data_IF_403408396481
#
_entry.id   IF_403408396481
#
_cell.length_a   1.000
_cell.length_b   1.000
_cell.length_c   1.000
_cell.angle_alpha   90.00
_cell.angle_beta   90.00
_cell.angle_gamma   90.00
#
_symmetry.space_group_name_H-M   'P 1'
#
loop_
_entity.id
_entity.type
_entity.pdbx_description
1 polymer ?
#
# COMPACT_ATOMS: atom_id res chain seq x y z
N UNK A 1 17.39 21.92 4.84
CA UNK A 1 17.17 23.19 4.52
C UNK A 1 16.89 23.82 6.32
N UNK A 2 17.22 24.71 6.16
CA UNK A 2 16.82 25.07 7.92
C UNK A 2 16.30 26.65 7.83
N UNK A 3 15.06 27.06 8.38
CA UNK A 3 14.38 28.17 8.11
C UNK A 3 12.76 28.08 7.46
N UNK A 4 11.82 27.39 8.18
CA UNK A 4 10.57 27.26 7.99
C UNK A 4 9.85 28.42 9.20
N UNK A 5 9.71 29.79 9.03
CA UNK A 5 8.81 29.96 10.18
C UNK A 5 7.70 29.39 10.78
N UNK A 6 7.55 28.99 11.93
CA UNK A 6 6.43 28.64 12.92
C UNK A 6 5.22 29.94 11.85
N UNK A 7 4.58 29.66 10.83
CA UNK A 7 3.70 30.47 10.05
C UNK A 7 2.51 30.76 11.24
N UNK A 8 2.30 31.81 11.64
CA UNK A 8 1.02 32.60 11.75
C UNK A 8 -0.28 31.67 11.06
N UNK A 9 -0.96 31.10 11.99
CA UNK A 9 -2.15 30.60 11.54
C UNK A 9 -2.56 31.46 10.94
N UNK A 10 -3.44 31.28 9.59
CA UNK A 10 -4.45 32.14 9.10
C UNK A 10 -5.94 31.87 10.20
N UNK A 11 -6.01 33.46 10.85
CA UNK A 11 -7.48 33.52 11.45
C UNK A 11 -8.25 34.15 10.11
N UNK A 12 -9.23 33.46 10.25
CA UNK A 12 -10.56 33.65 9.26
C UNK A 12 -11.59 34.39 10.17
N UNK A 13 -12.05 35.32 10.10
CA UNK A 13 -13.22 35.92 11.22
C UNK A 13 -14.15 34.95 10.81
N UNK A 14 -15.15 34.85 11.65
CA UNK A 14 -16.30 33.76 11.64
C UNK A 14 -17.50 34.75 10.99
N UNK A 15 -18.45 34.39 10.26
CA UNK A 15 -19.66 35.69 9.62
C UNK A 15 -20.86 35.89 11.20
N UNK A 16 -20.68 37.20 11.10
CA UNK A 16 -21.94 37.74 11.73
C UNK A 16 -22.58 38.44 11.60
N UNK A 17 -24.18 38.46 11.82
CA UNK A 17 -25.12 38.85 11.20
C UNK A 17 -25.42 40.69 12.79
N UNK A 18 -24.65 41.75 11.74
CA UNK A 18 -24.96 42.96 12.50
C UNK A 18 -26.56 43.02 12.57
N UNK A 19 -27.53 42.46 12.59
CA UNK A 19 -28.94 42.67 13.46
C UNK A 19 -29.38 41.77 14.16
N UNK A 20 -28.84 40.33 14.69
CA UNK A 20 -28.96 39.87 15.16
C UNK A 20 -27.97 39.20 15.86
N UNK A 21 -26.69 39.86 17.06
CA UNK A 21 -25.31 39.51 17.65
C UNK A 21 -25.89 38.07 18.42
N UNK A 22 -26.55 37.99 18.70
CA UNK A 22 -26.81 37.27 20.12
C UNK A 22 -27.15 35.51 19.84
N UNK A 23 -27.44 35.30 18.08
CA UNK A 23 -27.85 33.86 17.22
C UNK A 23 -26.32 33.92 16.88
N UNK A 24 -26.02 32.24 16.72
CA UNK A 24 -24.68 32.08 15.81
C UNK A 24 -25.67 32.40 14.30
N UNK A 25 -25.18 32.64 13.22
CA UNK A 25 -25.89 32.47 11.97
C UNK A 25 -25.03 31.20 11.66
N UNK A 26 -25.48 30.18 10.91
CA UNK A 26 -25.55 29.05 10.29
C UNK A 26 -24.40 29.78 8.59
N UNK A 27 -23.07 29.27 8.97
CA UNK A 27 -22.21 29.82 7.49
C UNK A 27 -23.01 29.56 6.50
N UNK A 28 -23.47 30.86 5.99
CA UNK A 28 -24.43 31.19 4.57
C UNK A 28 -23.03 29.99 3.68
N UNK A 29 -23.30 29.67 2.32
CA UNK A 29 -22.38 29.18 1.60
C UNK A 29 -20.92 29.42 1.31
N UNK A 30 -21.26 31.01 1.51
CA UNK A 30 -20.00 32.19 1.09
C UNK A 30 -18.63 31.90 2.14
N UNK A 31 -19.11 31.37 3.50
CA UNK A 31 -18.06 30.97 4.64
C UNK A 31 -17.45 30.25 4.88
N UNK A 32 -16.18 29.69 4.26
CA UNK A 32 -15.67 28.53 3.83
C UNK A 32 -14.56 28.53 4.60
N UNK A 33 -13.98 27.69 5.13
CA UNK A 33 -12.62 27.01 5.47
C UNK A 33 -11.77 26.99 4.57
N UNK A 34 -10.84 27.49 3.93
CA UNK A 34 -10.29 27.40 3.12
C UNK A 34 -9.50 25.86 2.87
N UNK A 35 -9.09 25.22 1.97
CA UNK A 35 -8.30 23.81 1.36
C UNK A 35 -6.99 24.36 1.60
N UNK A 36 -6.24 23.95 2.26
CA UNK A 36 -4.64 24.04 2.62
C UNK A 36 -3.83 23.14 2.34
N UNK A 37 -3.34 22.98 0.96
CA UNK A 37 -2.18 21.31 0.50
C UNK A 37 -1.59 21.60 1.59
N UNK A 38 -1.44 19.47 1.33
CA UNK A 38 -0.81 18.98 2.81
C UNK A 38 -1.44 18.62 4.10
N UNK A 39 -2.58 19.48 4.56
CA UNK A 39 -3.28 19.32 5.69
C UNK A 39 -4.85 19.69 5.62
N UNK A 40 -5.19 18.98 6.74
CA UNK A 40 -6.82 19.27 7.11
C UNK A 40 -7.21 20.36 7.81
N UNK A 41 -8.19 20.36 8.10
CA UNK A 41 -8.81 21.40 9.13
C UNK A 41 -9.74 20.07 9.96
N UNK A 42 -9.62 20.24 11.06
CA UNK A 42 -10.31 19.56 12.13
C UNK A 42 -11.16 20.75 13.10
N UNK A 43 -11.98 20.16 13.62
CA UNK A 43 -13.28 20.46 14.55
C UNK A 43 -12.07 20.61 16.12
N UNK A 44 -11.97 22.14 16.63
CA UNK A 44 -11.41 22.47 17.73
C UNK A 44 -11.56 21.55 18.75
N UNK A 45 -12.95 21.00 19.08
CA UNK A 45 -13.46 19.77 20.02
C UNK A 45 -13.07 18.98 20.10
N UNK A 46 -13.25 18.17 18.61
CA UNK A 46 -13.35 16.66 18.21
C UNK A 46 -11.64 16.05 18.03
N UNK A 47 -11.06 17.29 17.25
CA UNK A 47 -10.19 16.84 16.57
C UNK A 47 -10.35 15.95 15.54
N UNK A 48 -11.51 15.82 14.99
CA UNK A 48 -12.37 15.23 13.90
C UNK A 48 -11.82 15.90 12.56
N UNK A 49 -11.88 15.40 11.42
CA UNK A 49 -11.54 16.04 9.99
C UNK A 49 -12.88 16.57 9.97
N UNK A 50 -13.21 18.40 9.70
CA UNK A 50 -14.44 18.95 9.60
C UNK A 50 -14.75 18.44 7.94
N UNK A 51 -16.12 18.22 7.97
CA UNK A 51 -16.68 18.34 6.21
C UNK A 51 -16.49 18.98 5.27
N UNK A 52 -15.75 18.85 3.92
CA UNK A 52 -15.67 19.59 2.36
C UNK A 52 -17.05 20.01 2.58
N UNK A 53 -17.66 20.92 1.46
CA UNK A 53 -18.48 21.59 1.39
C UNK A 53 -18.93 20.56 0.07
N UNK A 54 -17.96 20.25 -0.85
CA UNK A 54 -17.99 18.91 -2.20
C UNK A 54 -16.93 18.24 -1.64
N UNK A 55 -18.00 16.60 -1.27
CA UNK A 55 -16.87 15.66 -0.87
C UNK A 55 -16.29 14.97 -1.88
N UNK A 56 -16.56 15.47 -3.24
CA UNK A 56 -15.75 15.09 -4.44
C UNK A 56 -14.61 16.36 -4.99
N UNK A 57 -14.54 17.19 -3.77
CA UNK A 57 -13.75 18.63 -4.55
C UNK A 57 -13.57 19.28 -3.11
N UNK A 58 -12.76 18.84 -1.70
CA UNK A 58 -12.41 19.78 -1.19
C UNK A 58 -11.59 20.90 -1.65
N UNK A 59 -11.23 21.09 -2.50
CA UNK A 59 -10.38 22.46 -3.05
C UNK A 59 -11.92 23.71 -2.75
N UNK A 60 -13.06 23.25 -2.91
CA UNK A 60 -14.01 24.36 -2.19
C UNK A 60 -13.86 24.72 -1.07
N UNK A 61 -13.76 23.95 -0.31
CA UNK A 61 -13.18 24.03 1.11
C UNK A 61 -14.12 23.53 2.02
N UNK A 62 -14.17 23.55 3.47
CA UNK A 62 -14.57 23.23 4.46
C UNK A 62 -15.71 23.99 5.13
N UNK A 63 -16.72 23.32 5.61
CA UNK A 63 -17.66 23.80 6.23
C UNK A 63 -17.23 24.19 7.75
N UNK A 64 -17.50 25.39 8.29
CA UNK A 64 -16.93 25.69 9.84
C UNK A 64 -18.33 24.98 10.90
N UNK A 65 -17.16 24.20 12.08
CA UNK A 65 -18.30 23.98 12.98
C UNK A 65 -19.06 25.29 13.63
N UNK A 66 -19.87 25.22 14.33
CA UNK A 66 -20.85 25.92 15.33
C UNK A 66 -19.90 26.46 16.22
N UNK A 67 -20.32 27.43 16.15
CA UNK A 67 -19.41 28.29 17.55
C UNK A 67 -20.42 27.82 19.06
N UNK A 68 -19.69 27.75 19.96
CA UNK A 68 -20.33 27.72 21.17
C UNK A 68 -20.41 29.02 22.06
N UNK A 69 -20.04 30.38 20.96
CA UNK A 69 -19.60 31.83 22.07
C UNK A 69 -19.53 32.60 20.49
N UNK A 70 -20.67 33.53 20.27
CA UNK A 70 -20.58 34.45 19.43
C UNK A 70 -19.70 35.87 19.00
N UNK A 71 -19.63 35.84 20.90
CA UNK A 71 -18.75 36.90 21.35
C UNK A 71 -16.83 37.04 21.11
N UNK A 72 -16.57 35.09 20.77
CA UNK A 72 -15.18 34.75 21.17
C UNK A 72 -14.65 33.93 19.22
N UNK A 73 -13.46 34.59 19.20
CA UNK A 73 -12.81 34.01 18.03
C UNK A 73 -12.76 32.34 18.22
N UNK A 74 -13.11 31.69 17.72
CA UNK A 74 -12.65 29.84 17.18
C UNK A 74 -11.44 29.43 16.45
N UNK A 75 -9.87 29.22 17.15
CA UNK A 75 -9.21 28.92 15.95
C UNK A 75 -9.54 27.56 15.74
N UNK A 76 -9.28 27.79 14.17
CA UNK A 76 -9.52 26.15 13.33
C UNK A 76 -8.19 25.49 13.36
N UNK A 77 -8.33 24.16 13.90
CA UNK A 77 -7.07 23.61 13.52
C UNK A 77 -6.25 23.04 12.47
N UNK A 78 -5.34 23.09 11.68
CA UNK A 78 -4.78 22.24 10.74
C UNK A 78 -3.93 21.25 11.39
N UNK A 79 -4.22 19.86 10.78
CA UNK A 79 -3.57 18.92 10.98
C UNK A 79 -2.49 18.53 9.44
N UNK A 80 -1.63 17.95 9.51
CA UNK A 80 -0.92 17.54 8.28
C UNK A 80 -1.07 16.27 7.86
N UNK A 81 -1.39 16.43 6.80
CA UNK A 81 -1.78 14.63 6.52
C UNK A 81 -0.93 13.90 6.21
N UNK A 82 -0.79 12.17 5.89
CA UNK A 82 -0.10 11.22 5.92
C UNK A 82 -0.43 10.67 4.81
N UNK A 83 0.62 9.66 4.68
CA UNK A 83 0.47 8.50 3.63
C UNK A 83 1.00 7.44 4.00
N UNK A 84 0.35 6.45 3.46
CA UNK A 84 0.56 4.58 3.29
C UNK A 84 1.05 4.31 2.28
N UNK A 85 2.11 3.76 2.52
CA UNK A 85 3.46 3.11 0.91
C UNK A 85 3.49 1.55 1.68
N UNK A 86 3.74 0.86 0.27
CA UNK A 86 3.35 -0.83 0.62
C UNK A 86 4.51 -1.02 -0.67
N UNK A 87 5.49 -1.45 0.18
CA UNK A 87 7.00 -1.91 -0.08
C UNK A 87 7.07 -3.19 -0.74
N UNK A 88 7.15 -3.70 -2.27
CA UNK A 88 7.82 -5.09 -2.35
C UNK A 88 9.19 -6.05 -2.66
N UNK A 89 9.68 -6.60 -1.62
CA UNK A 89 11.19 -6.90 -1.49
C UNK A 89 11.32 -8.02 -1.53
N UNK A 90 12.35 -8.93 -1.99
CA UNK A 90 13.03 -10.21 -2.06
C UNK A 90 13.58 -10.29 -0.44
N UNK A 91 13.99 -11.29 0.41
CA UNK A 91 14.69 -11.94 1.61
C UNK A 91 15.59 -11.05 1.78
N UNK A 92 16.66 -10.53 0.67
CA UNK A 92 17.91 -9.89 0.62
C UNK A 92 17.27 -8.14 0.72
N UNK A 93 16.27 -7.59 0.72
CA UNK A 93 15.75 -6.28 0.73
C UNK A 93 16.12 -5.74 -1.11
N UNK A 94 16.12 -6.43 -1.67
CA UNK A 94 16.07 -6.03 -3.15
C UNK A 94 14.50 -5.75 -3.40
N UNK A 95 14.79 -4.46 -3.98
CA UNK A 95 13.23 -3.92 -4.38
C UNK A 95 12.58 -5.01 -5.35
N UNK A 96 11.64 -5.79 -5.48
CA UNK A 96 11.05 -6.42 -6.91
C UNK A 96 9.84 -6.01 -7.89
N UNK A 97 9.57 -4.90 -7.15
CA UNK A 97 8.33 -4.11 -7.61
C UNK A 97 8.43 -2.70 -7.48
N UNK A 98 7.73 -1.54 -8.09
CA UNK A 98 7.14 -0.15 -7.87
C UNK A 98 6.98 -0.22 -6.31
N UNK A 99 7.16 0.51 -5.63
CA UNK A 99 6.12 0.70 -4.59
C UNK A 99 5.24 1.59 -4.56
N UNK A 100 3.94 0.83 -4.29
CA UNK A 100 2.21 1.43 -4.25
C UNK A 100 1.88 2.47 -3.16
N UNK A 101 1.60 3.86 -3.93
CA UNK A 101 1.19 4.39 -2.55
C UNK A 101 -0.87 3.98 -2.06
N UNK A 102 -0.84 3.19 -1.13
CA UNK A 102 -2.26 3.10 -0.77
C UNK A 102 -2.87 4.09 -0.56
N UNK A 103 -2.24 5.06 0.71
CA UNK A 103 -2.42 6.30 0.68
C UNK A 103 -2.10 7.78 0.65
N UNK A 104 -2.49 8.77 -0.05
CA UNK A 104 -1.67 9.94 -0.23
C UNK A 104 -2.62 10.87 -0.09
N UNK A 105 -1.72 11.78 0.61
CA UNK A 105 -1.78 12.95 1.45
C UNK A 105 -3.10 13.13 1.97
N UNK A 106 -3.27 12.18 2.59
CA UNK A 106 -4.59 11.09 3.75
C UNK A 106 -4.65 12.10 4.66
N UNK A 107 -6.10 12.48 5.17
CA UNK A 107 -6.57 12.73 6.25
C UNK A 107 -5.89 11.85 8.01
N UNK A 108 -5.25 12.55 8.51
CA UNK A 108 -4.65 11.43 9.85
C UNK A 108 -6.36 11.26 10.43
N UNK A 109 -6.06 9.95 11.26
CA UNK A 109 -7.28 9.09 11.57
C UNK A 109 -8.21 8.28 10.50
N UNK A 110 -8.09 8.79 9.28
CA UNK A 110 -8.39 7.68 8.24
C UNK A 110 -7.87 6.55 8.03
N UNK A 111 -8.91 5.76 8.17
CA UNK A 111 -8.63 3.54 7.95
C UNK A 111 -7.97 3.50 6.66
N UNK A 112 -6.72 2.73 6.64
CA UNK A 112 -6.13 1.96 5.72
C UNK A 112 -6.09 0.79 5.93
N UNK A 113 -5.58 -0.64 4.77
CA UNK A 113 -5.79 -1.69 4.75
C UNK A 113 -5.33 -1.89 3.26
N UNK A 114 -4.48 -2.59 3.43
CA UNK A 114 -3.29 -2.45 2.46
C UNK A 114 -3.14 -4.40 1.66
N UNK A 115 -4.57 -4.78 2.04
CA UNK A 115 -4.46 -6.70 1.28
C UNK A 115 -4.97 -6.08 -0.08
N UNK A 116 -5.22 -5.55 -0.55
CA UNK A 116 -5.54 -5.51 -1.83
C UNK A 116 -4.34 -4.73 -2.87
N UNK A 117 -3.13 -4.78 -1.85
CA UNK A 117 -1.77 -4.65 -2.49
C UNK A 117 -0.67 -5.71 -2.55
N UNK A 118 -1.21 -6.70 -1.66
CA UNK A 118 -0.97 -7.90 -1.21
C UNK A 118 -0.61 -9.06 -2.31
N UNK A 119 0.31 -9.13 -3.74
CA UNK A 119 0.25 -10.04 -4.49
C UNK A 119 0.62 -11.10 -3.88
N UNK A 120 -0.21 -12.83 -4.00
CA UNK A 120 1.11 -13.86 -3.69
C UNK A 120 2.46 -13.99 -4.80
N UNK A 121 1.88 -13.45 -5.86
CA UNK A 121 3.05 -13.97 -6.47
C UNK A 121 3.48 -12.78 -7.28
N UNK A 122 4.85 -12.46 -7.79
CA UNK A 122 5.48 -11.24 -8.47
C UNK A 122 6.09 -11.92 -9.47
N UNK A 123 6.47 -11.57 -10.85
CA UNK A 123 7.28 -11.83 -11.56
C UNK A 123 8.05 -11.19 -12.36
N UNK A 124 9.15 -10.91 -12.45
CA UNK A 124 9.87 -9.91 -12.66
C UNK A 124 10.12 -9.75 -14.00
N UNK A 125 10.70 -8.74 -14.60
CA UNK A 125 11.01 -8.50 -15.96
C UNK A 125 12.04 -9.73 -16.98
N UNK A 126 12.92 -10.26 -16.41
CA UNK A 126 13.64 -11.36 -16.53
C UNK A 126 13.22 -12.71 -16.71
N UNK A 127 12.17 -12.71 -16.18
CA UNK A 127 10.81 -13.95 -15.50
C UNK A 127 11.28 -14.57 -14.92
N UNK A 128 12.30 -14.13 -13.73
CA UNK A 128 12.25 -14.30 -12.35
C UNK A 128 10.71 -14.34 -11.46
N UNK A 129 11.00 -15.79 -10.94
CA UNK A 129 9.16 -15.75 -10.22
C UNK A 129 9.76 -15.89 -8.68
N UNK A 130 8.99 -15.06 -7.61
CA UNK A 130 8.70 -14.68 -6.40
C UNK A 130 7.47 -15.07 -5.99
N UNK A 131 7.69 -15.26 -4.44
CA UNK A 131 6.43 -16.07 -4.13
C UNK A 131 6.55 -15.56 -2.51
N UNK A 132 5.26 -14.52 -1.93
CA UNK A 132 5.06 -13.92 -0.49
C UNK A 132 5.24 -14.92 0.67
N UNK A 133 6.23 -14.29 1.21
CA UNK A 133 6.16 -14.95 2.55
C UNK A 133 5.51 -14.19 3.81
N UNK A 134 4.30 -14.43 4.11
CA UNK A 134 3.55 -14.02 5.09
C UNK A 134 3.87 -13.86 6.40
N UNK A 135 4.74 -14.97 6.35
CA UNK A 135 5.08 -14.74 8.08
C UNK A 135 6.66 -13.23 8.33
N UNK A 136 7.01 -12.89 7.26
CA UNK A 136 8.05 -11.86 6.88
C UNK A 136 7.19 -10.61 6.40
N UNK A 137 6.33 -9.84 7.04
CA UNK A 137 5.41 -8.62 6.26
C UNK A 137 6.21 -8.18 7.56
N UNK A 138 6.37 -6.74 6.98
CA UNK A 138 6.86 -5.51 8.25
C UNK A 138 6.21 -4.71 7.62
N UNK A 139 5.62 -4.22 9.49
CA UNK A 139 4.61 -3.31 9.67
C UNK A 139 3.59 -4.02 9.25
N UNK A 140 2.07 -2.48 9.74
CA UNK A 140 0.90 -2.91 10.21
C UNK A 140 0.08 -3.38 8.71
N UNK A 141 -0.71 -4.15 8.50
CA UNK A 141 -1.31 -4.17 7.07
C UNK A 141 -2.76 -3.16 7.25
N UNK A 142 -3.30 -2.81 8.50
CA UNK A 142 -4.27 -2.22 9.21
C UNK A 142 -3.90 -1.14 9.97
N UNK A 143 -4.61 -0.28 9.86
CA UNK A 143 -4.64 1.22 10.77
C UNK A 143 -5.10 2.12 10.69
N UNK A 144 -4.74 3.46 11.06
CA UNK A 144 -5.73 4.48 10.85
C UNK A 144 -4.04 5.62 10.00
N UNK A 145 -4.45 6.39 8.81
CA UNK A 145 -2.88 7.46 8.87
C UNK A 145 -2.70 8.37 9.96
N UNK A 146 -1.45 8.41 10.25
CA UNK A 146 -0.66 9.73 11.15
C UNK A 146 -0.42 10.64 10.36
N UNK A 147 -1.37 11.53 11.38
CA UNK A 147 -0.63 13.36 10.33
C UNK A 147 0.97 13.40 10.46
N UNK A 148 1.55 14.16 8.88
CA UNK A 148 2.94 14.48 9.02
C UNK A 148 3.56 12.93 9.05
N UNK A 149 3.41 12.01 8.68
CA UNK A 149 4.20 10.48 8.48
C UNK A 149 4.07 9.94 7.15
N UNK A 150 4.39 9.03 6.85
CA UNK A 150 4.66 8.00 6.48
C UNK A 150 4.87 6.96 6.95
N UNK A 151 3.10 5.93 6.63
CA UNK A 151 3.45 4.23 7.07
C UNK A 151 4.01 3.38 6.09
N UNK A 152 5.05 2.97 6.50
CA UNK A 152 5.46 1.96 5.43
C UNK A 152 4.92 0.19 5.83
N UNK A 153 4.55 -0.11 4.98
CA UNK A 153 4.29 -1.66 5.20
C UNK A 153 5.00 -2.47 3.75
N UNK A 154 6.27 -3.56 4.53
CA UNK A 154 6.92 -4.28 3.54
C UNK A 154 6.18 -5.02 3.29
N UNK A 155 5.92 -6.20 2.52
CA UNK A 155 5.81 -7.94 1.89
C UNK A 155 6.89 -7.98 1.72
N UNK A 156 7.63 -9.10 1.87
CA UNK A 156 8.73 -10.15 1.54
C UNK A 156 8.86 -11.10 0.64
N UNK A 157 9.16 -11.10 -0.03
CA UNK A 157 9.24 -12.70 -0.91
C UNK A 157 10.47 -13.11 -1.22
N UNK A 158 10.15 -14.62 -1.73
CA UNK A 158 11.15 -15.71 -2.18
C UNK A 158 11.40 -15.79 -3.50
N UNK A 159 12.63 -16.29 -3.73
CA UNK A 159 12.93 -16.43 -5.21
C UNK A 159 12.41 -18.04 -5.64
N UNK A 160 11.71 -18.41 -6.10
CA UNK A 160 11.68 -19.48 -6.57
C UNK A 160 12.37 -20.07 -7.59
N UNK A 161 12.96 -21.50 -7.26
CA UNK A 161 14.22 -21.84 -8.32
C UNK A 161 13.47 -22.31 -9.65
N UNK A 162 14.28 -23.06 -10.60
CA UNK A 162 13.16 -23.81 -11.17
C UNK A 162 14.42 -25.48 -11.34
N UNK A 163 13.70 -26.17 -12.15
CA UNK A 163 14.42 -27.42 -12.44
C UNK A 163 14.91 -27.09 -13.85
N UNK A 164 16.04 -27.56 -13.89
CA UNK A 164 16.96 -27.36 -15.29
C UNK A 164 17.28 -28.97 -15.67
N UNK A 165 16.44 -29.38 -16.74
CA UNK A 165 16.88 -30.89 -17.51
C UNK A 165 17.78 -30.35 -18.37
N UNK A 166 19.06 -31.38 -17.85
CA UNK A 166 20.28 -31.81 -18.20
C UNK A 166 20.17 -32.50 -20.16
N UNK A 167 19.21 -31.53 -21.08
CA UNK A 167 19.37 -32.46 -22.38
C UNK A 167 20.53 -32.70 -22.67
N UNK A 168 21.07 -33.14 -23.53
CA UNK A 168 22.04 -33.68 -24.36
C UNK A 168 21.61 -32.94 -25.92
N UNK A 169 22.53 -32.12 -26.10
CA UNK A 169 22.92 -30.90 -27.35
C UNK A 169 22.00 -29.33 -27.16
N UNK A 170 21.91 -29.75 -25.98
CA UNK A 170 21.01 -28.04 -25.61
C UNK A 170 22.42 -27.26 -25.06
N UNK A 171 22.53 -26.03 -25.82
CA UNK A 171 23.59 -25.64 -25.08
C UNK A 171 22.93 -24.68 -23.49
N UNK A 172 24.33 -24.79 -23.04
CA UNK A 172 24.08 -23.86 -21.04
C UNK A 172 23.39 -22.05 -21.84
N UNK A 173 22.36 -22.14 -20.82
CA UNK A 173 21.06 -21.17 -20.55
C UNK A 173 20.07 -21.49 -21.97
N UNK A 174 19.68 -22.55 -22.52
CA UNK A 174 18.78 -22.48 -23.88
C UNK A 174 17.84 -23.57 -23.13
N UNK A 175 18.12 -24.53 -21.81
CA UNK A 175 17.18 -25.42 -21.65
C UNK A 175 16.51 -25.17 -20.94
N UNK A 176 15.12 -25.97 -20.91
CA UNK A 176 13.47 -25.30 -20.18
C UNK A 176 13.62 -25.49 -18.94
N UNK A 177 13.22 -24.10 -18.71
CA UNK A 177 13.02 -23.82 -16.87
C UNK A 177 11.39 -24.16 -16.27
N UNK A 178 11.75 -25.44 -15.22
CA UNK A 178 10.18 -26.08 -15.09
C UNK A 178 10.61 -25.31 -13.90
N UNK A 179 9.51 -24.14 -13.26
CA UNK A 179 9.67 -23.85 -11.87
C UNK A 179 9.25 -24.64 -11.11
N UNK A 180 9.97 -24.87 -9.47
CA UNK A 180 9.13 -25.68 -8.31
C UNK A 180 8.11 -25.19 -8.15
N UNK A 181 7.15 -26.10 -8.09
CA UNK A 181 5.58 -25.74 -7.38
C UNK A 181 5.80 -25.77 -5.95
N UNK A 182 5.07 -24.57 -5.55
CA UNK A 182 4.83 -23.90 -3.91
C UNK A 182 3.51 -24.28 -3.24
N UNK A 183 3.29 -23.81 -2.25
CA UNK A 183 1.76 -23.91 -1.59
C UNK A 183 2.03 -22.17 -0.92
N UNK A 184 0.99 -21.52 -1.82
CA UNK A 184 0.82 -19.97 -1.56
C UNK A 184 0.79 -19.55 0.21
N UNK A 185 0.03 -20.47 0.51
CA UNK A 185 -0.35 -20.24 2.15
C UNK A 185 1.16 -21.10 3.06
N UNK A 186 1.93 -21.82 2.67
CA UNK A 186 3.14 -22.27 2.80
C UNK A 186 4.21 -22.33 2.58
N UNK A 187 4.99 -21.19 1.93
CA UNK A 187 5.94 -21.26 1.05
C UNK A 187 7.24 -21.36 0.89
N UNK A 188 7.62 -21.51 2.62
CA UNK A 188 8.63 -22.16 2.44
C UNK A 188 8.76 -23.58 3.12
N UNK A 189 8.00 -24.56 2.66
CA UNK A 189 7.88 -25.40 2.58
C UNK A 189 8.13 -25.96 0.86
N UNK A 190 8.67 -27.04 0.85
CA UNK A 190 8.90 -27.81 -0.62
C UNK A 190 7.86 -28.45 -0.89
N UNK A 191 6.91 -28.15 -1.84
CA UNK A 191 5.50 -29.03 -1.99
C UNK A 191 6.38 -30.53 -2.94
N UNK A 192 5.59 -31.34 -3.17
CA UNK A 192 5.82 -32.79 -3.82
C UNK A 192 5.39 -32.21 -5.14
N UNK A 193 6.14 -32.02 -6.46
CA UNK A 193 5.31 -32.01 -7.56
C UNK A 193 3.91 -32.85 -8.04
N UNK A 194 3.03 -32.20 -9.37
CA UNK A 194 1.84 -33.01 -9.35
C UNK A 194 2.27 -33.17 -10.70
N UNK A 195 1.05 -34.11 -11.18
CA UNK A 195 1.44 -34.20 -12.61
C UNK A 195 0.92 -33.43 -13.56
N UNK A 196 0.33 -32.26 -13.55
CA UNK A 196 0.54 -31.12 -13.93
C UNK A 196 2.23 -30.54 -14.20
N UNK A 197 2.82 -30.75 -13.30
CA UNK A 197 4.37 -30.50 -13.33
C UNK A 197 5.26 -31.07 -14.13
N UNK A 198 5.31 -30.90 -15.48
CA UNK A 198 5.47 -31.72 -16.67
C UNK A 198 7.08 -31.22 -17.04
N UNK A 199 8.42 -32.24 -17.48
CA UNK A 199 9.71 -31.93 -17.66
C UNK A 199 9.28 -32.48 -18.85
N UNK A 200 9.57 -31.92 -19.99
CA UNK A 200 9.57 -31.99 -21.75
C UNK A 200 9.96 -33.48 -22.11
N UNK A 201 9.35 -33.96 -22.64
CA UNK A 201 9.85 -35.34 -23.37
C UNK A 201 10.91 -34.83 -24.07
N UNK A 202 11.66 -35.77 -24.37
CA UNK A 202 13.21 -35.68 -25.06
C UNK A 202 12.75 -36.96 -25.87
N UNK A 203 13.39 -37.10 -27.21
CA UNK A 203 12.87 -38.63 -27.63
C UNK A 203 14.02 -39.02 -27.53
N UNK A 204 14.44 -39.60 -27.56
CA UNK A 204 15.30 -41.33 -26.58
C UNK A 204 16.23 -41.13 -25.66
N UNK A 205 15.90 -40.21 -24.74
CA UNK A 205 16.14 -39.71 -23.12
C UNK A 205 15.11 -40.12 -22.56
N UNK A 206 15.24 -40.82 -21.12
CA UNK A 206 14.14 -41.23 -20.17
C UNK A 206 15.07 -39.98 -18.98
N UNK A 207 14.42 -39.26 -18.14
CA UNK A 207 14.73 -38.54 -17.34
C UNK A 207 15.17 -39.17 -15.93
N UNK A 208 16.44 -39.07 -15.19
CA UNK A 208 16.30 -39.53 -14.03
C UNK A 208 16.14 -38.44 -12.62
N UNK A 209 16.00 -39.53 -11.43
CA UNK A 209 15.86 -38.15 -10.09
C UNK A 209 17.05 -38.36 -10.09
N UNK A 210 17.85 -37.01 -10.04
CA UNK A 210 18.74 -36.16 -9.41
C UNK A 210 19.76 -37.23 -8.28
N UNK A 211 18.78 -37.30 -7.66
CA UNK A 211 19.35 -38.03 -5.95
C UNK A 211 19.46 -39.21 -6.35
N UNK A 212 18.53 -40.32 -6.87
CA UNK A 212 18.73 -41.64 -6.97
C UNK A 212 19.05 -42.13 -7.87
N UNK A 213 19.33 -41.41 -9.36
CA UNK A 213 19.44 -41.74 -10.19
C UNK A 213 18.26 -43.13 -11.12
N UNK A 214 16.87 -43.10 -10.40
CA UNK A 214 16.41 -43.78 -10.67
C UNK A 214 15.31 -43.01 -11.78
N UNK A 215 14.81 -43.66 -13.06
CA UNK A 215 14.27 -43.06 -13.80
C UNK A 215 12.70 -42.42 -13.31
N UNK A 216 12.57 -41.59 -13.47
CA UNK A 216 11.17 -40.52 -13.31
C UNK A 216 9.92 -41.35 -14.30
N UNK A 217 9.12 -41.44 -13.30
CA UNK A 217 7.35 -42.05 -14.14
C UNK A 217 7.28 -41.11 -15.01
N UNK A 218 7.05 -41.52 -16.33
CA UNK A 218 6.08 -40.51 -16.96
C UNK A 218 4.67 -40.18 -16.48
N UNK A 219 3.98 -39.39 -17.14
CA UNK A 219 2.89 -38.86 -16.47
C UNK A 219 1.97 -39.50 -17.35
N UNK A 220 0.80 -40.42 -16.00
CA UNK A 220 0.01 -41.26 -16.78
C UNK A 220 -1.03 -40.48 -18.17
N UNK A 221 -1.28 -40.33 -19.27
CA UNK A 221 -2.28 -39.21 -20.01
C UNK A 221 -3.81 -39.38 -19.51
#
# INVERSE_FOLDING_TARGET
IPGVPAGEEPKVPYPFDPTNPDVPVTPTPDTVIPNVPGYTPVDPKTNEPLKPVDPTDPGKGYVPPTPDDSGVDTPIPYVQNGNVVVNYVDENGNVLKTPVNDETDAPAGKSYDTTDNKPVEIVTEDGSRYVLIPSKTIGTENGTVEGGKTIEITYVYKKVANWIPQIPGVPEGQEPKVPYPFDPTNPDVPVTPTPDTVIPNVPGYTPVDPKTNEPLKPVDP
#
